data_IF_126126309561
#
_entry.id   IF_126126309561
#
_cell.length_a   1.000
_cell.length_b   1.000
_cell.length_c   1.000
_cell.angle_alpha   90.00
_cell.angle_beta   90.00
_cell.angle_gamma   90.00
#
_symmetry.space_group_name_H-M   'P 1'
#
loop_
_entity.id
_entity.type
_entity.pdbx_description
1 polymer ?
#
# COMPACT_ATOMS: atom_id res chain seq x y z
N UNK A 1 58.53 40.90 5.84
CA UNK A 1 59.48 41.28 7.30
C UNK A 1 58.31 41.51 8.17
N UNK A 2 58.33 41.40 9.43
CA UNK A 2 57.87 41.44 10.70
C UNK A 2 56.64 40.80 10.79
N UNK A 3 56.44 39.95 12.09
CA UNK A 3 56.37 39.40 13.54
C UNK A 3 55.08 41.17 13.67
N UNK A 4 54.44 40.47 14.74
CA UNK A 4 53.77 39.44 16.02
C UNK A 4 52.17 39.48 15.95
N UNK A 5 51.72 38.66 16.69
CA UNK A 5 51.19 38.46 18.02
C UNK A 5 50.60 40.15 18.57
N UNK A 6 49.75 40.10 19.59
CA UNK A 6 48.71 38.73 20.42
C UNK A 6 48.02 39.33 21.20
N UNK A 7 47.03 38.90 21.78
CA UNK A 7 46.15 39.01 23.20
C UNK A 7 44.87 39.93 23.77
N UNK A 8 43.75 39.48 23.61
CA UNK A 8 42.88 39.03 24.23
C UNK A 8 42.66 40.44 25.69
N UNK A 9 41.69 40.12 26.46
CA UNK A 9 41.26 40.41 27.88
C UNK A 9 41.01 42.05 28.11
N UNK A 10 39.98 42.22 28.83
CA UNK A 10 38.90 41.79 29.49
C UNK A 10 38.01 43.64 30.05
N UNK A 11 36.30 42.94 30.07
CA UNK A 11 35.26 43.21 30.97
C UNK A 11 35.06 44.44 31.20
N UNK A 12 34.19 45.35 31.62
CA UNK A 12 33.96 45.74 32.64
C UNK A 12 32.42 46.21 32.48
N UNK A 13 31.09 45.16 32.67
CA UNK A 13 30.02 45.50 33.37
C UNK A 13 29.19 46.54 32.94
N UNK A 14 28.13 46.18 32.66
CA UNK A 14 26.53 47.47 32.91
C UNK A 14 25.73 46.10 33.22
N UNK A 15 25.02 46.40 34.34
CA UNK A 15 23.49 45.76 34.59
C UNK A 15 22.53 45.69 33.72
N UNK A 16 21.52 44.78 33.30
CA UNK A 16 20.79 44.45 32.38
C UNK A 16 20.01 43.42 31.82
N UNK A 17 20.54 41.91 32.15
CA UNK A 17 19.79 41.50 31.35
C UNK A 17 19.68 39.58 32.06
N UNK A 18 20.09 39.55 32.87
CA UNK A 18 20.02 37.92 33.34
C UNK A 18 18.33 37.48 33.67
N UNK A 19 17.39 38.59 33.05
CA UNK A 19 15.77 38.15 33.38
C UNK A 19 15.62 37.57 31.88
N UNK A 20 15.90 37.77 31.19
CA UNK A 20 15.49 37.57 29.48
C UNK A 20 15.77 35.92 28.96
N UNK A 21 17.14 35.79 29.22
CA UNK A 21 17.70 34.31 29.15
C UNK A 21 17.09 33.17 29.60
N UNK A 22 17.23 33.62 31.02
CA UNK A 22 16.16 31.89 31.66
C UNK A 22 15.14 32.02 31.28
N UNK A 23 14.39 33.01 30.65
CA UNK A 23 12.92 32.86 30.54
C UNK A 23 12.75 32.21 29.31
N UNK A 24 13.69 32.31 28.04
CA UNK A 24 13.64 31.87 27.01
C UNK A 24 14.10 30.83 27.28
N UNK A 25 15.05 30.14 27.54
CA UNK A 25 15.35 28.40 28.01
C UNK A 25 14.18 28.14 28.77
N UNK A 26 13.78 28.32 29.63
CA UNK A 26 12.68 27.94 30.25
C UNK A 26 11.26 27.66 29.53
N UNK A 27 11.16 28.51 28.30
CA UNK A 27 10.08 28.25 27.51
C UNK A 27 10.52 27.44 26.60
N UNK A 28 11.67 27.43 25.74
CA UNK A 28 12.05 26.07 24.95
C UNK A 28 11.90 24.86 25.81
N UNK A 29 12.60 24.54 27.03
CA UNK A 29 12.39 23.44 27.64
C UNK A 29 11.09 22.80 27.97
N UNK A 30 10.36 23.83 28.20
CA UNK A 30 8.34 23.64 28.36
C UNK A 30 7.82 22.96 27.12
N UNK A 31 8.37 23.87 25.73
CA UNK A 31 7.82 23.54 24.71
C UNK A 31 8.35 22.26 24.13
N UNK A 32 9.44 22.05 24.49
CA UNK A 32 10.00 20.53 24.56
C UNK A 32 9.33 18.98 25.03
N UNK A 33 9.49 19.48 26.37
CA UNK A 33 8.56 18.70 27.39
C UNK A 33 7.19 18.24 26.77
N UNK A 34 6.34 19.30 26.03
CA UNK A 34 4.70 19.72 25.75
C UNK A 34 4.99 18.76 24.22
N UNK A 35 5.63 18.69 23.26
CA UNK A 35 5.93 18.14 22.19
C UNK A 35 6.25 16.52 22.27
N UNK A 36 7.54 16.74 23.05
CA UNK A 36 7.73 15.32 23.98
C UNK A 36 6.46 13.85 24.14
N UNK A 37 5.75 14.87 25.39
CA UNK A 37 4.38 14.04 25.95
C UNK A 37 3.34 14.14 24.57
N UNK A 38 3.38 14.95 23.72
CA UNK A 38 2.24 14.95 22.32
C UNK A 38 2.78 13.54 21.71
N UNK A 39 4.18 13.37 21.47
CA UNK A 39 4.58 12.01 20.39
C UNK A 39 4.12 11.08 21.36
N UNK A 40 4.59 11.09 22.56
CA UNK A 40 4.42 10.15 22.80
C UNK A 40 2.60 9.13 22.96
N UNK A 41 1.67 10.35 23.49
CA UNK A 41 0.53 10.16 23.13
C UNK A 41 -0.18 9.92 22.16
N UNK A 42 0.46 10.54 20.78
CA UNK A 42 0.21 9.66 19.92
C UNK A 42 0.92 8.30 19.62
N UNK A 43 1.67 8.21 19.76
CA UNK A 43 2.42 6.50 19.36
C UNK A 43 1.60 5.68 20.44
N UNK A 44 0.84 5.85 21.65
CA UNK A 44 0.45 5.29 22.17
C UNK A 44 -1.15 4.65 21.49
N UNK A 45 -1.63 6.11 21.34
CA UNK A 45 -2.75 5.91 20.04
C UNK A 45 -2.78 4.98 19.28
N UNK A 46 -1.96 5.14 18.03
CA UNK A 46 -1.92 4.82 16.55
C UNK A 46 -1.61 2.87 17.06
N UNK A 47 -0.31 2.91 18.37
CA UNK A 47 -0.74 1.39 19.02
C UNK A 47 -1.64 0.91 19.64
N UNK A 48 -2.67 1.31 19.90
CA UNK A 48 -4.29 0.94 20.20
C UNK A 48 -5.02 0.65 19.01
N UNK A 49 -4.87 1.97 17.92
CA UNK A 49 -5.64 1.78 16.97
C UNK A 49 -5.13 0.41 15.75
N UNK A 50 -3.59 -0.04 15.97
CA UNK A 50 -3.33 -0.82 15.29
C UNK A 50 -3.90 -2.46 15.92
N UNK A 51 -3.47 -2.47 17.19
CA UNK A 51 -4.48 -3.43 17.95
C UNK A 51 -5.73 -3.52 17.96
N UNK A 52 -6.69 -3.03 17.87
CA UNK A 52 -8.23 -3.08 17.23
C UNK A 52 -8.23 -3.30 15.77
N UNK A 53 -7.57 -3.13 15.07
CA UNK A 53 -7.18 -3.07 13.36
C UNK A 53 -7.00 -5.10 13.41
N UNK A 54 -6.19 -4.96 14.27
CA UNK A 54 -5.48 -6.39 14.33
C UNK A 54 -6.73 -7.79 14.71
N UNK A 55 -7.39 -6.78 15.32
CA UNK A 55 -8.23 -7.83 16.62
C UNK A 55 -9.58 -8.18 15.10
N UNK A 56 -10.11 -7.08 14.75
CA UNK A 56 -11.03 -7.09 13.54
C UNK A 56 -10.78 -7.81 12.74
N UNK A 57 -9.62 -7.77 12.27
CA UNK A 57 -9.30 -8.53 11.13
C UNK A 57 -9.58 -9.94 11.36
N UNK A 58 -8.70 -10.41 12.36
CA UNK A 58 -8.77 -11.37 12.83
C UNK A 58 -10.03 -12.61 13.19
N UNK A 59 -11.23 -10.97 14.13
CA UNK A 59 -12.68 -11.81 14.16
C UNK A 59 -12.93 -12.15 12.52
N UNK A 60 -12.67 -10.91 11.41
CA UNK A 60 -13.46 -11.47 10.10
C UNK A 60 -13.05 -12.83 9.48
N UNK A 61 -11.91 -12.52 9.79
CA UNK A 61 -11.25 -14.17 9.07
C UNK A 61 -11.60 -15.70 9.37
N UNK A 62 -11.86 -15.34 10.80
CA UNK A 62 -12.20 -16.26 11.80
C UNK A 62 -13.78 -16.74 10.88
N UNK A 63 -14.75 -15.50 10.80
CA UNK A 63 -16.16 -15.46 10.47
C UNK A 63 -16.17 -16.32 9.42
N UNK A 64 -14.75 -16.36 8.30
CA UNK A 64 -15.05 -16.46 6.66
C UNK A 64 -15.39 -18.16 6.76
N UNK A 65 -15.61 -18.93 6.19
CA UNK A 65 -16.15 -20.52 5.97
C UNK A 65 -15.26 -21.41 5.31
N UNK A 66 -14.19 -20.76 4.05
CA UNK A 66 -12.97 -21.61 3.51
C UNK A 66 -12.02 -21.56 4.14
N UNK A 67 -11.12 -22.44 5.31
CA UNK A 67 -9.81 -22.55 5.55
C UNK A 67 -8.91 -22.70 4.68
N UNK A 68 -9.25 -23.25 3.47
CA UNK A 68 -8.07 -22.68 2.33
C UNK A 68 -7.52 -21.55 2.00
N UNK A 69 -8.90 -21.16 1.74
CA UNK A 69 -8.53 -19.33 1.32
C UNK A 69 -7.92 -18.57 2.95
N UNK A 70 -8.29 -18.97 3.74
CA UNK A 70 -8.06 -18.00 5.05
C UNK A 70 -6.35 -18.38 5.13
N UNK A 71 -5.76 -19.26 4.89
CA UNK A 71 -4.25 -19.67 5.01
C UNK A 71 -3.55 -19.33 3.75
N UNK A 72 -4.25 -18.85 3.02
CA UNK A 72 -3.33 -18.70 1.70
C UNK A 72 -2.90 -17.50 1.53
N UNK A 73 -1.99 -17.24 0.43
CA UNK A 73 -1.85 -15.73 -0.21
C UNK A 73 -2.93 -14.86 -0.46
N UNK A 74 -4.23 -15.57 -0.62
CA UNK A 74 -5.76 -15.03 -0.93
C UNK A 74 -5.85 -14.40 0.26
N UNK A 75 -5.37 -14.86 1.39
CA UNK A 75 -6.41 -14.44 2.73
C UNK A 75 -7.12 -12.91 2.72
N UNK A 76 -6.36 -11.84 2.44
CA UNK A 76 -6.62 -10.45 2.40
C UNK A 76 -8.00 -10.23 1.60
N UNK A 77 -7.61 -10.86 0.20
CA UNK A 77 -8.65 -10.46 -1.06
C UNK A 77 -10.08 -11.59 -0.69
N UNK A 78 -9.93 -12.38 0.17
CA UNK A 78 -10.84 -13.44 0.61
C UNK A 78 -11.94 -12.66 1.62
N UNK A 79 -10.99 -12.05 2.79
CA UNK A 79 -11.67 -11.28 3.54
C UNK A 79 -12.47 -9.82 3.02
N UNK A 80 -11.82 -9.24 1.81
CA UNK A 80 -12.27 -8.14 1.41
C UNK A 80 -13.11 -8.35 0.53
N UNK A 81 -14.08 -9.41 0.13
CA UNK A 81 -14.90 -9.92 -0.77
C UNK A 81 -14.21 -9.94 -2.02
N UNK A 82 -12.88 -9.82 -2.64
CA UNK A 82 -12.56 -9.91 -3.95
C UNK A 82 -12.08 -11.05 -4.53
N UNK A 83 -12.08 -12.19 -3.79
CA UNK A 83 -11.89 -13.89 -4.10
C UNK A 83 -12.83 -14.30 -3.58
N UNK A 84 -13.68 -15.05 -4.15
CA UNK A 84 -14.77 -15.80 -4.26
C UNK A 84 -14.64 -17.11 -4.42
N UNK A 85 -15.09 -18.73 -3.42
CA UNK A 85 -14.95 -19.84 -3.95
C UNK A 85 -16.38 -20.01 -4.38
N UNK A 86 -16.92 -20.45 -5.68
CA UNK A 86 -17.78 -21.10 -6.58
C UNK A 86 -17.65 -22.60 -7.11
N UNK A 87 -17.64 -23.23 -6.23
CA UNK A 87 -17.29 -25.25 -6.08
C UNK A 87 -16.43 -25.63 -6.31
N UNK A 88 -16.05 -25.48 -7.39
CA UNK A 88 -14.33 -25.74 -8.15
C UNK A 88 -13.63 -25.10 -8.63
N UNK A 89 -14.04 -23.67 -8.42
CA UNK A 89 -13.39 -22.47 -8.58
C UNK A 89 -13.27 -21.60 -7.84
N UNK A 90 -12.14 -20.35 -8.13
CA UNK A 90 -11.73 -19.23 -7.12
C UNK A 90 -12.24 -18.41 -8.37
N UNK A 91 -13.17 -17.02 -7.57
CA UNK A 91 -13.66 -16.40 -8.87
C UNK A 91 -12.87 -14.69 -8.36
N UNK A 92 -12.25 -14.03 -9.12
CA UNK A 92 -11.96 -12.59 -9.12
C UNK A 92 -12.32 -11.76 -9.15
N UNK A 93 -12.48 -10.79 -8.49
CA UNK A 93 -13.42 -9.45 -8.83
C UNK A 93 -12.14 -8.16 -8.47
N UNK A 94 -11.38 -8.10 -9.14
CA UNK A 94 -9.94 -7.08 -8.32
C UNK A 94 -10.61 -5.44 -8.68
N UNK A 95 -10.89 -4.50 -8.10
CA UNK A 95 -11.08 -3.11 -8.53
C UNK A 95 -9.51 -2.51 -8.30
N UNK A 96 -9.51 -1.23 -9.73
CA UNK A 96 -8.18 -0.79 -9.66
C UNK A 96 -8.96 0.36 -9.59
N UNK A 97 -8.76 1.59 -8.46
CA UNK A 97 -9.51 2.93 -8.59
C UNK A 97 -8.71 3.91 -7.99
N UNK A 98 -7.47 3.60 -7.82
CA UNK A 98 -6.41 4.75 -7.67
C UNK A 98 -5.30 4.63 -8.45
N UNK A 99 -5.29 5.44 -9.42
CA UNK A 99 -4.32 5.39 -10.11
C UNK A 99 -2.99 6.07 -10.58
N UNK A 100 -1.80 5.54 -10.13
CA UNK A 100 -0.80 6.24 -9.94
C UNK A 100 -0.96 6.38 -7.99
N UNK A 101 0.56 7.29 -7.82
CA UNK A 101 0.19 7.49 -6.19
C UNK A 101 -0.19 8.25 -5.55
N UNK A 102 -1.91 7.90 -5.93
CA UNK A 102 -2.88 9.30 -5.22
C UNK A 102 -3.32 8.67 -3.88
N UNK A 103 -3.51 10.16 -3.47
CA UNK A 103 -3.26 9.99 -1.97
C UNK A 103 -4.69 9.39 -0.82
N UNK A 104 -5.20 8.13 -1.57
CA UNK A 104 -6.20 7.61 -1.49
C UNK A 104 -7.96 7.75 -1.27
N UNK A 105 -7.95 8.89 -2.00
CA UNK A 105 -9.39 9.04 -2.19
C UNK A 105 -9.39 8.35 -3.99
N UNK A 106 -10.57 6.99 -4.17
CA UNK A 106 -10.66 6.62 -5.24
C UNK A 106 -10.80 7.32 -6.25
N UNK A 107 -10.33 7.40 -7.52
CA UNK A 107 -10.78 7.88 -9.19
C UNK A 107 -12.53 7.68 -8.99
N UNK A 108 -13.18 8.48 -9.65
CA UNK A 108 -13.98 7.94 -10.13
C UNK A 108 -14.00 7.36 -11.53
N UNK A 109 -12.74 7.43 -11.76
CA UNK A 109 -12.47 6.28 -12.89
C UNK A 109 -11.79 5.09 -12.53
N UNK A 110 -12.26 3.84 -12.99
CA UNK A 110 -12.00 2.47 -12.10
C UNK A 110 -11.64 1.40 -13.54
N UNK A 111 -10.51 0.76 -13.04
CA UNK A 111 -10.53 -0.59 -14.11
C UNK A 111 -10.33 -1.87 -13.34
N UNK A 112 -11.20 -2.58 -13.72
CA UNK A 112 -11.81 -4.14 -13.22
C UNK A 112 -11.26 -5.08 -13.68
N UNK A 113 -10.14 -5.90 -12.98
CA UNK A 113 -9.72 -7.59 -13.43
C UNK A 113 -10.76 -8.59 -12.92
N UNK A 114 -11.25 -9.41 -13.92
CA UNK A 114 -12.18 -10.39 -13.33
C UNK A 114 -11.46 -11.41 -14.19
N UNK A 115 -11.70 -12.75 -13.53
CA UNK A 115 -11.09 -13.84 -14.07
C UNK A 115 -11.17 -15.29 -12.78
N UNK A 116 -11.35 -16.47 -13.28
CA UNK A 116 -11.08 -17.33 -12.50
C UNK A 116 -10.23 -18.29 -12.71
N UNK A 117 -9.80 -18.76 -11.59
CA UNK A 117 -8.87 -20.51 -11.61
C UNK A 117 -9.37 -21.48 -11.01
N UNK A 118 -8.91 -22.94 -11.34
CA UNK A 118 -8.94 -23.94 -10.51
C UNK A 118 -9.23 -24.16 -8.77
N UNK A 119 -10.24 -24.37 -8.30
CA UNK A 119 -9.80 -24.27 -6.84
C UNK A 119 -9.19 -25.73 -6.32
N UNK A 120 -8.30 -25.64 -5.44
CA UNK A 120 -7.08 -26.31 -5.05
C UNK A 120 -6.79 -26.15 -3.77
N UNK A 121 -6.73 -27.32 -2.96
CA UNK A 121 -5.91 -27.14 -1.73
C UNK A 121 -4.55 -28.04 -1.30
N UNK A 122 -3.61 -27.48 -1.23
CA UNK A 122 -3.20 -26.13 -1.14
C UNK A 122 -3.91 -25.28 -2.61
N UNK A 123 -4.05 -23.83 -2.27
CA UNK A 123 -4.21 -23.12 -3.45
C UNK A 123 -2.81 -23.08 -4.80
N UNK A 124 -3.13 -23.07 -5.99
CA UNK A 124 -2.68 -23.12 -7.28
C UNK A 124 -2.63 -22.77 -7.80
N UNK A 125 -1.87 -21.43 -8.05
CA UNK A 125 -1.84 -20.44 -9.55
C UNK A 125 -1.97 -21.47 -10.81
N UNK A 126 -2.59 -21.05 -11.82
CA UNK A 126 -2.26 -21.49 -12.99
C UNK A 126 -1.30 -20.78 -13.63
N UNK A 127 -0.48 -21.75 -14.94
CA UNK A 127 0.42 -20.74 -16.08
C UNK A 127 -0.41 -19.69 -16.69
N UNK A 128 -1.25 -20.04 -17.09
CA UNK A 128 -2.17 -19.26 -17.63
C UNK A 128 -3.60 -18.73 -17.26
N UNK A 129 -4.31 -17.66 -17.43
CA UNK A 129 -5.30 -17.25 -17.04
C UNK A 129 -6.18 -16.03 -17.86
N UNK A 130 -7.20 -16.81 -18.69
CA UNK A 130 -7.82 -15.58 -19.13
C UNK A 130 -9.08 -14.77 -18.12
N UNK A 131 -8.84 -13.64 -18.77
CA UNK A 131 -9.55 -12.36 -18.06
C UNK A 131 -9.92 -11.70 -18.76
N UNK A 132 -11.36 -10.98 -18.08
CA UNK A 132 -11.84 -9.71 -18.75
C UNK A 132 -11.02 -8.88 -18.48
N UNK A 133 -11.53 -7.31 -18.74
CA UNK A 133 -10.84 -6.37 -18.16
C UNK A 133 -11.86 -5.15 -18.43
N UNK A 134 -11.86 -4.29 -17.98
CA UNK A 134 -13.01 -3.37 -17.78
C UNK A 134 -12.60 -2.27 -17.04
N UNK A 135 -13.02 -0.66 -18.04
CA UNK A 135 -12.91 0.29 -17.64
C UNK A 135 -13.40 1.15 -17.72
N UNK A 136 -14.02 2.17 -16.75
CA UNK A 136 -15.33 2.14 -16.33
C UNK A 136 -15.70 3.23 -15.87
N UNK A 137 -16.21 4.44 -15.46
CA UNK A 137 -15.86 5.85 -15.14
C UNK A 137 -16.18 7.43 -15.67
N UNK A 138 -15.80 8.35 -14.50
CA UNK A 138 -15.56 9.51 -15.37
C UNK A 138 -14.88 9.77 -16.50
N UNK A 139 -15.50 10.30 -17.40
CA UNK A 139 -14.88 10.64 -19.00
C UNK A 139 -14.98 9.27 -20.06
N UNK A 140 -15.54 8.36 -19.82
CA UNK A 140 -15.46 7.24 -19.94
C UNK A 140 -17.43 7.04 -20.48
N UNK A 141 -18.19 7.49 -22.38
CA UNK A 141 -18.96 7.55 -22.55
C UNK A 141 -19.64 6.26 -22.34
N UNK A 142 -19.07 4.82 -22.87
CA UNK A 142 -19.52 3.65 -23.01
C UNK A 142 -17.99 2.65 -22.50
N UNK A 143 -18.80 2.08 -21.58
CA UNK A 143 -17.49 0.66 -20.73
C UNK A 143 -16.59 0.37 -22.04
N UNK A 144 -15.59 0.16 -21.55
CA UNK A 144 -14.50 -0.21 -22.76
C UNK A 144 -14.03 -1.47 -21.90
N UNK A 145 -14.88 -2.73 -22.65
CA UNK A 145 -14.30 -4.38 -22.47
C UNK A 145 -13.52 -4.77 -23.30
N UNK A 146 -12.82 -5.57 -22.78
CA UNK A 146 -11.60 -6.51 -23.67
C UNK A 146 -11.25 -7.57 -22.50
N UNK A 147 -10.43 -9.01 -23.56
CA UNK A 147 -10.32 -10.06 -22.72
C UNK A 147 -8.95 -9.90 -23.20
N UNK A 148 -8.24 -10.80 -21.97
CA UNK A 148 -6.81 -11.19 -22.18
C UNK A 148 -5.87 -12.42 -21.71
N UNK A 149 -4.89 -12.44 -21.96
CA UNK A 149 -4.37 -14.05 -21.25
C UNK A 149 -3.56 -13.31 -20.53
N UNK A 150 -3.50 -13.54 -19.02
CA UNK A 150 -2.37 -13.43 -18.50
C UNK A 150 -1.28 -14.73 -17.86
N UNK A 151 0.35 -14.91 -18.06
CA UNK A 151 0.83 -15.62 -17.86
C UNK A 151 1.80 -15.67 -16.64
N UNK A 152 1.80 -16.57 -15.81
CA UNK A 152 2.56 -16.57 -14.90
C UNK A 152 4.10 -16.26 -15.25
N UNK A 153 4.23 -15.41 -14.79
CA UNK A 153 6.32 -15.12 -14.58
C UNK A 153 6.59 -15.11 -13.35
N UNK A 154 6.37 -15.41 -12.15
CA UNK A 154 6.81 -15.46 -10.78
C UNK A 154 6.14 -15.90 -10.08
N UNK A 155 5.91 -17.08 -9.34
CA UNK A 155 5.49 -18.15 -8.09
C UNK A 155 6.13 -18.06 -6.60
N UNK A 156 5.70 -17.56 -5.88
CA UNK A 156 6.84 -17.67 -4.70
C UNK A 156 5.94 -17.21 -3.51
N UNK A 157 6.88 -17.93 -2.37
CA UNK A 157 6.01 -17.95 -0.72
C UNK A 157 5.42 -16.02 -0.55
N UNK A 158 6.47 -15.53 -1.06
CA UNK A 158 6.09 -13.51 -1.03
C UNK A 158 4.72 -13.50 -2.28
N UNK A 159 4.97 -14.19 -2.89
CA UNK A 159 3.66 -13.37 -3.98
C UNK A 159 3.51 -14.28 -5.29
N UNK A 160 2.70 -13.43 -6.44
CA UNK A 160 2.53 -14.03 -7.86
C UNK A 160 2.62 -12.58 -8.61
N UNK A 161 2.96 -13.13 -9.58
CA UNK A 161 3.44 -11.76 -11.04
C UNK A 161 2.93 -12.54 -12.37
N UNK A 162 1.48 -11.94 -12.93
CA UNK A 162 1.71 -12.37 -13.86
C UNK A 162 1.81 -11.34 -14.99
N UNK A 163 1.89 -12.10 -16.04
CA UNK A 163 2.07 -10.68 -17.01
C UNK A 163 1.17 -10.74 -18.34
N UNK A 164 0.42 -9.87 -18.67
CA UNK A 164 -0.35 -10.41 -20.31
C UNK A 164 0.33 -9.26 -21.44
N UNK A 165 0.34 -10.24 -22.37
CA UNK A 165 1.67 -9.53 -23.38
C UNK A 165 0.69 -8.73 -24.45
N UNK A 166 -0.34 -8.91 -24.59
CA UNK A 166 -1.56 -8.39 -25.20
C UNK A 166 -2.09 -6.78 -24.33
N UNK A 167 -1.58 -6.69 -23.04
CA UNK A 167 -2.09 -5.22 -22.43
C UNK A 167 -0.48 -4.52 -22.22
N UNK A 168 0.49 -5.48 -22.42
CA UNK A 168 1.73 -5.04 -21.83
C UNK A 168 1.39 -4.62 -20.42
N UNK A 169 1.02 -5.56 -19.61
CA UNK A 169 1.12 -5.32 -17.93
C UNK A 169 1.29 -6.61 -17.09
N UNK A 170 1.72 -5.91 -15.61
CA UNK A 170 1.57 -6.91 -14.71
C UNK A 170 0.43 -7.22 -13.37
N UNK A 171 -0.20 -8.19 -12.76
CA UNK A 171 -0.82 -8.18 -12.28
C UNK A 171 0.00 -8.88 -11.55
N UNK A 172 0.08 -7.95 -10.16
CA UNK A 172 0.62 -8.79 -8.69
C UNK A 172 0.08 -8.69 -7.88
N UNK A 173 -0.04 -10.04 -7.08
CA UNK A 173 -0.58 -9.74 -5.45
C UNK A 173 0.32 -10.27 -4.57
N UNK A 174 1.09 -9.72 -3.71
CA UNK A 174 2.27 -10.33 -2.99
C UNK A 174 1.97 -10.05 -1.75
N UNK A 175 2.24 -10.46 -0.61
CA UNK A 175 2.25 -10.73 1.12
C UNK A 175 3.57 -9.68 1.47
N UNK A 176 3.07 -8.80 2.58
CA UNK A 176 3.49 -7.62 3.29
C UNK A 176 3.48 -8.59 4.92
N UNK A 177 4.34 -8.58 5.64
CA UNK A 177 4.02 -8.99 6.95
C UNK A 177 2.41 -9.24 7.72
N UNK A 178 1.90 -8.41 7.36
CA UNK A 178 0.29 -8.31 8.04
C UNK A 178 -0.55 -7.95 6.93
N UNK A 179 -0.44 -8.19 5.89
CA UNK A 179 -1.11 -7.25 4.61
C UNK A 179 -1.15 -8.11 3.31
N UNK A 180 -1.98 -8.01 2.36
CA UNK A 180 -1.79 -8.57 1.03
C UNK A 180 -1.48 -7.21 0.47
N UNK A 181 -0.78 -7.01 -0.56
CA UNK A 181 -0.76 -6.14 -1.85
C UNK A 181 -1.20 -6.15 -3.03
N UNK A 182 -1.61 -5.23 -3.66
CA UNK A 182 -2.39 -5.87 -5.13
C UNK A 182 -1.96 -4.78 -6.01
N UNK A 183 -1.65 -5.01 -6.87
CA UNK A 183 -0.87 -3.89 -7.66
C UNK A 183 -1.33 -4.27 -9.29
N UNK A 184 -1.73 -3.73 -9.99
CA UNK A 184 -1.57 -3.64 -11.85
C UNK A 184 -0.89 -2.88 -12.35
N UNK A 185 0.30 -3.21 -12.93
CA UNK A 185 0.94 -2.04 -13.64
C UNK A 185 0.88 -2.37 -15.66
N UNK A 186 0.12 -1.11 -15.89
CA UNK A 186 0.07 -0.92 -17.06
C UNK A 186 1.42 -0.66 -17.70
N UNK A 187 1.45 -0.86 -18.90
CA UNK A 187 2.18 -0.72 -20.07
C UNK A 187 4.05 -0.94 -19.48
N UNK A 188 4.16 -2.11 -19.18
CA UNK A 188 5.82 -2.34 -18.46
C UNK A 188 5.89 -3.34 -19.60
N UNK A 189 7.31 -3.75 -20.01
CA UNK A 189 8.10 -4.78 -20.89
C UNK A 189 8.29 -5.93 -19.62
N UNK A 190 7.54 -7.09 -20.40
CA UNK A 190 8.00 -8.45 -19.90
C UNK A 190 9.27 -8.34 -19.29
N UNK A 191 9.23 -8.89 -17.85
CA UNK A 191 10.42 -9.54 -17.57
C UNK A 191 10.94 -7.96 -16.44
N UNK A 192 10.49 -6.90 -16.42
CA UNK A 192 11.13 -5.66 -16.02
C UNK A 192 10.62 -5.61 -14.44
N UNK A 193 9.49 -6.50 -13.68
CA UNK A 193 9.59 -6.42 -12.57
C UNK A 193 9.24 -7.89 -12.23
N UNK A 194 10.24 -7.76 -10.94
CA UNK A 194 10.39 -9.30 -9.74
C UNK A 194 10.00 -8.94 -8.50
N UNK A 195 9.00 -10.01 -7.94
CA UNK A 195 8.11 -9.99 -6.23
C UNK A 195 9.53 -9.06 -5.40
N UNK A 196 10.62 -9.99 -5.52
CA UNK A 196 12.04 -9.79 -4.40
C UNK A 196 12.24 -8.09 -4.46
N UNK A 197 12.04 -7.63 -5.94
CA UNK A 197 13.18 -6.42 -5.90
C UNK A 197 11.35 -4.99 -6.46
N UNK A 198 9.86 -5.89 -6.06
CA UNK A 198 8.92 -4.51 -6.41
C UNK A 198 9.15 -3.23 -5.93
N UNK A 199 9.39 -3.28 -4.73
CA UNK A 199 8.90 -2.36 -3.12
C UNK A 199 10.32 -1.15 -4.21
N UNK A 200 11.57 -1.52 -4.50
CA UNK A 200 12.88 -0.42 -4.92
C UNK A 200 12.58 -0.61 -6.19
N UNK A 201 11.91 -1.19 -7.19
CA UNK A 201 11.42 -0.95 -8.52
C UNK A 201 9.62 0.47 -8.07
N UNK A 202 9.23 0.43 -7.21
CA UNK A 202 8.43 1.24 -7.12
C UNK A 202 8.76 2.80 -6.74
N UNK A 203 9.79 2.42 -5.68
CA UNK A 203 10.29 3.80 -5.11
C UNK A 203 11.53 4.28 -6.37
N UNK A 204 11.89 3.68 -7.20
CA UNK A 204 12.56 4.39 -8.20
C UNK A 204 11.92 5.15 -9.67
N UNK A 205 10.46 5.03 -9.25
CA UNK A 205 9.78 5.50 -10.26
C UNK A 205 9.57 6.77 -10.38
N UNK A 206 9.71 7.68 -11.41
CA UNK A 206 9.59 9.03 -11.38
C UNK A 206 7.72 9.36 -11.96
N UNK A 207 7.42 9.95 -10.49
CA UNK A 207 5.88 10.54 -10.71
C UNK A 207 5.75 11.83 -11.39
N UNK A 208 6.91 12.70 -11.88
CA UNK A 208 6.88 13.62 -12.19
C UNK A 208 6.89 13.39 -13.83
N UNK A 209 7.22 12.55 -14.46
CA UNK A 209 6.74 11.97 -15.87
C UNK A 209 5.94 12.05 -16.37
N UNK A 210 5.14 12.32 -17.43
CA UNK A 210 3.71 12.20 -18.05
C UNK A 210 3.98 10.65 -18.64
N UNK A 211 4.79 9.89 -18.38
CA UNK A 211 5.37 8.28 -18.72
C UNK A 211 5.35 7.69 -17.34
N UNK A 212 4.30 7.91 -16.42
CA UNK A 212 4.84 7.34 -15.26
C UNK A 212 4.19 5.54 -15.62
N UNK A 213 5.01 4.88 -15.53
CA UNK A 213 4.51 3.93 -14.84
C UNK A 213 4.28 3.37 -13.54
N UNK A 214 3.53 4.20 -13.12
CA UNK A 214 2.71 4.02 -11.55
C UNK A 214 1.93 3.00 -11.26
N UNK A 215 1.74 2.17 -10.37
CA UNK A 215 0.62 1.06 -10.72
C UNK A 215 -0.61 1.67 -10.26
N UNK A 216 -1.73 0.51 -10.69
CA UNK A 216 -2.81 1.37 -10.09
C UNK A 216 -3.38 0.24 -9.00
N UNK A 217 -3.68 0.98 -8.50
CA UNK A 217 -4.09 -0.32 -6.64
C UNK A 217 -5.30 0.16 -6.18
N UNK A 218 -5.84 -0.81 -5.53
CA UNK A 218 -7.47 -1.00 -4.78
C UNK A 218 -7.57 -0.47 -3.65
N UNK A 219 -8.26 0.40 -3.89
CA UNK A 219 -8.72 1.37 -2.65
C UNK A 219 -9.03 0.85 -1.38
N UNK A 220 -10.10 0.07 -2.05
CA UNK A 220 -11.03 -1.36 -1.25
C UNK A 220 -9.40 -2.12 -0.26
N UNK A 221 -8.38 -2.35 -0.78
CA UNK A 221 -7.08 -3.16 0.02
C UNK A 221 -6.46 -1.98 0.46
N UNK A 222 -6.56 -0.53 0.24
CA UNK A 222 -6.04 0.27 0.87
C UNK A 222 -6.65 0.71 2.43
N UNK A 223 -7.72 0.55 1.99
CA UNK A 223 -8.95 1.02 3.68
C UNK A 223 -8.47 0.04 4.75
N UNK A 224 -8.44 0.76 5.77
CA UNK A 224 -7.63 0.67 7.30
C UNK A 224 -8.70 0.43 7.75
N UNK A 225 -10.23 0.88 7.73
CA UNK A 225 -11.21 0.36 8.61
C UNK A 225 -11.45 -0.80 8.49
N UNK A 226 -11.40 -1.86 8.66
CA UNK A 226 -12.29 -3.70 8.60
C UNK A 226 -13.52 -3.44 8.93
N UNK A 227 -14.22 -2.32 9.39
CA UNK A 227 -16.13 -2.21 10.09
C UNK A 227 -16.70 -2.38 8.98
N UNK A 228 -16.48 -1.70 8.23
CA UNK A 228 -17.34 -1.54 6.66
C UNK A 228 -17.44 -3.24 5.69
N UNK A 229 -16.54 -4.10 6.58
CA UNK A 229 -16.51 -5.84 5.75
C UNK A 229 -17.41 -6.46 7.04
N UNK A 230 -17.71 -6.42 8.15
CA UNK A 230 -18.79 -6.61 9.63
C UNK A 230 -20.38 -6.57 8.55
N UNK A 231 -20.92 -6.42 8.01
CA UNK A 231 -22.31 -5.51 7.00
C UNK A 231 -22.50 -6.91 5.80
N UNK A 232 -21.10 -7.21 5.40
CA UNK A 232 -21.49 -8.52 3.89
C UNK A 232 -21.80 -9.91 4.54
N UNK A 233 -21.45 -10.09 6.03
CA UNK A 233 -21.87 -11.40 6.06
C UNK A 233 -23.03 -12.33 6.36
#
# INVERSE_FOLDING_TARGET
MRVALVLVIYILFSCGEKKQEHKVVQKVTKEKEEVNQLKEKLLEEEQRLEKERKELRQKLLASKPDENLKNSLLAELYLRNLVHRHENTLGFNLVFDLHGFDCGAPDCYRTIIKFKIPYAAPISFPKTIPFSFIEEGCGIEKEISRTGIFQLQEESEIGVNYYSKSEQSNLIIQKEDTQTKLYYFPNIKEGKIQLKSLNQFIESIDETSEESNAPYTSGIMNMYDYSIFLQND
#
